data_IF_081948937326
#
_entry.id   IF_081948937326
#
_cell.length_a   1.000
_cell.length_b   1.000
_cell.length_c   1.000
_cell.angle_alpha   90.00
_cell.angle_beta   90.00
_cell.angle_gamma   90.00
#
_symmetry.space_group_name_H-M   'P 1'
#
loop_
_entity.id
_entity.type
_entity.pdbx_description
1 polymer ?
#
# COMPACT_ATOMS: atom_id res chain seq x y z
N UNK A 1 18.76 -50.91 40.72
CA UNK A 1 19.36 -50.72 39.29
C UNK A 1 17.83 -50.15 38.32
N UNK A 2 17.64 -50.06 38.48
CA UNK A 2 16.17 -49.06 37.75
C UNK A 2 15.84 -48.22 37.71
N UNK A 3 15.92 -46.92 38.51
CA UNK A 3 15.72 -46.02 38.59
C UNK A 3 16.52 -44.67 37.59
N UNK A 4 17.57 -45.10 37.49
CA UNK A 4 18.68 -44.06 36.60
C UNK A 4 18.25 -44.05 34.84
N UNK A 5 17.22 -45.07 34.54
CA UNK A 5 16.52 -44.67 33.12
C UNK A 5 15.58 -44.00 32.89
N UNK A 6 14.92 -44.04 34.11
CA UNK A 6 13.55 -43.42 33.95
C UNK A 6 14.03 -41.68 33.70
N UNK A 7 14.78 -41.15 34.23
CA UNK A 7 14.91 -39.65 34.21
C UNK A 7 15.10 -39.31 32.85
N UNK A 8 15.75 -39.78 32.04
CA UNK A 8 16.36 -39.60 30.60
C UNK A 8 15.32 -38.60 29.61
N UNK A 9 14.17 -39.74 29.53
CA UNK A 9 13.33 -39.36 28.70
C UNK A 9 12.01 -38.29 29.10
N UNK A 10 12.33 -37.41 30.32
CA UNK A 10 11.42 -36.41 30.34
C UNK A 10 12.19 -35.55 29.46
N UNK A 11 12.92 -34.86 29.79
CA UNK A 11 13.76 -33.93 28.82
C UNK A 11 13.80 -33.38 27.29
N UNK A 12 12.99 -34.07 26.64
CA UNK A 12 13.12 -34.17 25.12
C UNK A 12 11.52 -33.60 24.13
N UNK A 13 11.12 -33.25 25.22
CA UNK A 13 9.60 -32.55 24.63
C UNK A 13 9.32 -30.91 24.74
N UNK A 14 10.33 -29.91 24.50
CA UNK A 14 10.13 -28.76 25.23
C UNK A 14 10.88 -27.97 23.90
N UNK A 15 10.91 -28.31 22.53
CA UNK A 15 11.18 -27.31 21.44
C UNK A 15 10.36 -27.20 20.13
N UNK A 16 8.62 -26.82 20.59
CA UNK A 16 7.87 -26.72 19.94
C UNK A 16 7.73 -25.27 19.67
N UNK A 17 8.63 -24.46 19.15
CA UNK A 17 9.00 -23.33 19.00
C UNK A 17 7.55 -23.33 17.84
N UNK A 18 6.53 -22.88 18.19
CA UNK A 18 5.40 -21.95 17.26
C UNK A 18 5.61 -21.14 16.85
N UNK A 19 6.32 -20.90 15.52
CA UNK A 19 6.52 -19.68 14.80
C UNK A 19 4.94 -19.60 14.68
N UNK A 20 4.72 -18.55 15.43
CA UNK A 20 3.63 -17.77 14.80
C UNK A 20 3.36 -16.74 13.81
N UNK A 21 2.91 -17.66 12.56
CA UNK A 21 2.96 -16.58 11.62
C UNK A 21 1.68 -15.47 11.92
N UNK A 22 2.76 -14.31 11.90
CA UNK A 22 1.78 -13.12 11.85
C UNK A 22 0.79 -13.17 10.71
N UNK A 23 -0.44 -13.20 10.42
CA UNK A 23 -1.22 -13.35 9.42
C UNK A 23 -1.27 -11.76 8.99
N UNK A 24 -0.53 -12.03 7.45
CA UNK A 24 -0.28 -10.73 6.71
C UNK A 24 -1.70 -10.33 5.93
N UNK A 25 -1.88 -8.97 6.44
CA UNK A 25 -3.28 -8.21 5.85
C UNK A 25 -3.57 -8.46 3.98
N UNK A 26 -4.77 -8.81 3.73
CA UNK A 26 -4.70 -9.30 2.54
C UNK A 26 -6.05 -8.59 2.03
N UNK A 27 -5.66 -7.72 1.09
CA UNK A 27 -6.70 -6.58 0.25
C UNK A 27 -7.49 -7.53 -0.90
N UNK A 28 -8.75 -6.54 -0.84
CA UNK A 28 -9.63 -7.17 -1.89
C UNK A 28 -8.89 -7.40 -3.22
N UNK A 29 -9.30 -8.39 -4.03
CA UNK A 29 -8.73 -8.31 -5.35
C UNK A 29 -10.08 -7.53 -6.65
N UNK A 30 -9.35 -6.95 -7.40
CA UNK A 30 -9.78 -5.88 -8.00
C UNK A 30 -11.19 -6.79 -8.90
N UNK A 31 -12.60 -6.53 -9.12
CA UNK A 31 -13.69 -7.64 -9.84
C UNK A 31 -14.06 -6.27 -10.84
N UNK A 32 -14.89 -6.97 -11.83
CA UNK A 32 -15.59 -6.08 -12.78
C UNK A 32 -16.42 -4.81 -11.96
N UNK A 33 -16.72 -5.06 -11.16
CA UNK A 33 -17.83 -3.98 -10.60
C UNK A 33 -16.70 -2.58 -9.90
N UNK A 34 -15.36 -2.65 -10.00
CA UNK A 34 -14.16 -1.69 -9.79
C UNK A 34 -14.24 -0.34 -10.50
N UNK A 35 -14.16 0.45 -10.44
CA UNK A 35 -13.98 1.62 -11.78
C UNK A 35 -12.66 1.87 -11.51
N UNK A 36 -12.26 2.11 -13.21
CA UNK A 36 -10.74 2.52 -13.12
C UNK A 36 -10.91 3.64 -14.00
N UNK A 37 -9.47 4.17 -13.70
CA UNK A 37 -9.81 5.79 -14.15
C UNK A 37 -7.40 5.75 -14.88
N UNK A 38 -7.26 5.71 -15.79
CA UNK A 38 -6.46 5.85 -16.15
C UNK A 38 -5.87 7.49 -16.59
N UNK A 39 -4.99 7.93 -16.38
CA UNK A 39 -4.13 9.26 -17.14
C UNK A 39 -2.87 9.42 -16.60
N UNK A 40 -2.84 10.64 -16.57
CA UNK A 40 -1.25 11.23 -16.16
C UNK A 40 -1.90 11.70 -14.74
N UNK A 41 -0.65 11.58 -13.73
CA UNK A 41 -0.12 12.31 -12.95
C UNK A 41 1.20 13.04 -12.73
N UNK A 42 1.04 14.58 -12.38
CA UNK A 42 1.89 14.95 -12.17
C UNK A 42 2.26 15.27 -10.50
N UNK A 43 3.43 14.60 -10.49
CA UNK A 43 3.56 14.51 -8.61
C UNK A 43 5.05 15.74 -8.44
N UNK A 44 4.82 16.82 -7.14
CA UNK A 44 5.53 17.72 -7.42
C UNK A 44 5.90 17.56 -5.68
N UNK A 45 7.36 17.81 -5.29
CA UNK A 45 7.83 18.01 -4.03
C UNK A 45 8.50 19.50 -3.96
N UNK A 46 9.25 19.91 -3.34
CA UNK A 46 10.11 21.11 -3.06
C UNK A 46 11.59 20.88 -3.72
N UNK A 47 11.59 19.23 -3.63
CA UNK A 47 12.70 18.77 -4.56
C UNK A 47 12.99 18.18 -5.84
N UNK A 48 12.01 17.96 -6.37
CA UNK A 48 11.36 17.27 -7.49
C UNK A 48 10.13 17.45 -7.96
N UNK A 49 10.19 17.16 -9.76
CA UNK A 49 8.68 17.06 -10.10
C UNK A 49 9.12 15.88 -11.02
N UNK A 50 7.76 14.88 -11.12
CA UNK A 50 7.27 13.91 -11.97
C UNK A 50 6.22 13.75 -13.02
N UNK A 51 6.24 13.73 -13.94
CA UNK A 51 4.95 13.37 -14.43
C UNK A 51 5.12 11.80 -15.03
N UNK A 52 4.23 10.80 -14.83
CA UNK A 52 3.65 9.89 -15.21
C UNK A 52 2.41 9.53 -15.84
N UNK A 53 2.30 8.08 -16.08
CA UNK A 53 1.14 7.64 -16.19
C UNK A 53 0.74 7.14 -14.85
N UNK A 54 -0.59 7.38 -15.17
CA UNK A 54 -1.60 6.53 -13.28
C UNK A 54 -2.41 5.57 -14.01
N UNK A 55 -2.49 4.76 -13.28
CA UNK A 55 -3.83 3.78 -13.38
C UNK A 55 -4.42 3.43 -11.97
N UNK A 56 -5.72 4.23 -11.71
CA UNK A 56 -6.51 3.58 -10.40
C UNK A 56 -7.47 2.86 -10.81
N UNK A 57 -7.45 1.93 -9.49
CA UNK A 57 -8.55 1.27 -9.19
C UNK A 57 -9.33 1.37 -8.07
N UNK A 58 -10.97 1.35 -7.72
CA UNK A 58 -11.46 2.07 -6.90
C UNK A 58 -13.10 0.94 -7.05
N UNK A 59 -12.97 0.56 -5.73
CA UNK A 59 -14.51 -0.32 -5.14
C UNK A 59 -15.21 1.11 -4.62
N UNK A 60 -17.28 0.45 -4.42
CA UNK A 60 -17.58 1.59 -3.89
C UNK A 60 -17.36 1.30 -2.25
N UNK A 61 -17.06 0.33 -1.65
CA UNK A 61 -16.43 0.13 -0.53
C UNK A 61 -15.11 0.78 -0.05
N UNK A 62 -14.91 1.05 -0.88
CA UNK A 62 -13.47 2.02 -0.43
C UNK A 62 -12.39 1.08 -0.46
N UNK A 63 -11.58 0.01 -1.29
CA UNK A 63 -11.30 -0.42 -1.73
C UNK A 63 -10.25 0.48 -2.84
N UNK A 64 -8.92 -0.05 -2.75
CA UNK A 64 -8.36 1.71 -3.39
C UNK A 64 -6.46 0.81 -4.03
N UNK A 65 -6.69 1.00 -5.36
CA UNK A 65 -5.21 0.46 -6.08
C UNK A 65 -4.52 2.06 -7.12
N UNK A 66 -3.62 2.04 -6.85
CA UNK A 66 -3.19 3.19 -7.51
C UNK A 66 -1.25 3.10 -8.30
N UNK A 67 -1.03 2.88 -9.30
CA UNK A 67 -0.14 2.43 -9.64
C UNK A 67 0.40 3.93 -10.43
N UNK A 68 1.75 4.06 -10.61
CA UNK A 68 2.34 5.30 -10.74
C UNK A 68 3.64 5.08 -11.94
N UNK A 69 4.06 4.74 -12.86
CA UNK A 69 4.60 4.75 -13.85
C UNK A 69 5.67 5.98 -14.79
N UNK A 70 6.56 5.93 -14.94
CA UNK A 70 7.51 6.28 -16.11
C UNK A 70 7.46 5.36 -17.29
N UNK A 71 6.32 5.50 -18.14
CA UNK A 71 6.99 5.00 -19.32
C UNK A 71 6.63 3.18 -18.93
N UNK A 72 6.69 2.68 -20.06
CA UNK A 72 6.66 1.07 -19.76
C UNK A 72 7.87 0.59 -19.05
N UNK A 73 7.49 -0.39 -17.96
CA UNK A 73 8.19 -0.88 -17.50
C UNK A 73 9.00 -0.39 -16.20
N UNK A 74 8.59 0.95 -16.06
CA UNK A 74 9.78 1.53 -14.72
C UNK A 74 8.55 1.98 -13.99
N UNK A 75 7.90 1.19 -12.73
CA UNK A 75 7.39 1.29 -11.64
C UNK A 75 7.92 2.34 -11.14
N UNK A 76 7.08 3.83 -11.00
CA UNK A 76 7.75 4.53 -9.78
C UNK A 76 7.10 3.98 -8.11
N UNK A 77 5.77 3.63 -8.25
CA UNK A 77 5.53 4.24 -6.95
C UNK A 77 3.55 2.91 -7.01
N UNK A 78 3.72 1.94 -6.38
CA UNK A 78 2.06 0.84 -5.76
C UNK A 78 1.95 1.40 -4.98
N UNK A 79 0.41 1.68 -4.89
CA UNK A 79 -0.26 1.93 -3.29
C UNK A 79 -1.56 0.85 -3.94
N UNK A 80 -1.49 -0.20 -2.22
CA UNK A 80 -2.94 -0.64 -2.17
C UNK A 80 -3.26 -0.18 -0.86
N UNK A 81 -4.55 -0.09 -0.99
CA UNK A 81 -5.34 0.80 0.20
C UNK A 81 -6.64 0.26 0.52
N UNK A 82 -7.31 -0.07 1.80
CA UNK A 82 -8.28 -0.44 1.94
C UNK A 82 -9.08 1.04 3.49
N UNK A 83 -10.15 0.80 4.22
CA UNK A 83 -10.17 1.89 5.03
C UNK A 83 -9.26 1.63 6.32
N UNK A 84 -8.57 0.49 6.26
CA UNK A 84 -7.92 0.77 7.75
C UNK A 84 -6.33 0.25 7.00
N UNK A 85 -5.77 -0.07 6.15
CA UNK A 85 -4.54 -0.52 6.10
C UNK A 85 -4.34 0.21 4.77
N UNK A 86 -2.57 -0.13 4.48
CA UNK A 86 -1.86 -0.07 3.15
C UNK A 86 -1.06 -0.67 2.86
N UNK A 87 -0.77 -0.50 1.79
CA UNK A 87 0.67 -1.52 1.18
C UNK A 87 1.21 -0.46 0.04
N UNK A 88 2.80 0.54 0.25
CA UNK A 88 3.17 1.04 -0.57
C UNK A 88 4.43 0.59 -1.17
N UNK A 89 4.65 0.76 -2.50
CA UNK A 89 5.97 -0.11 -3.15
C UNK A 89 6.47 0.81 -4.13
N UNK A 90 8.05 0.88 -4.70
CA UNK A 90 8.17 1.20 -5.79
C UNK A 90 9.41 1.94 -5.51
N UNK A 91 9.94 2.75 -6.73
CA UNK A 91 11.34 3.39 -6.39
C UNK A 91 11.26 4.37 -5.81
N UNK A 92 10.23 5.31 -5.53
CA UNK A 92 9.76 6.71 -4.63
C UNK A 92 9.68 6.13 -3.25
N UNK A 93 9.55 5.16 -2.77
CA UNK A 93 9.39 4.82 -1.50
C UNK A 93 10.62 4.28 -0.69
N UNK A 94 11.47 3.39 -1.70
CA UNK A 94 12.56 2.96 -1.50
C UNK A 94 12.06 1.39 -0.79
N UNK A 95 12.43 1.04 0.26
CA UNK A 95 12.47 -0.65 1.29
C UNK A 95 10.50 -0.72 0.82
N UNK A 96 9.83 0.54 0.79
CA UNK A 96 8.33 0.39 0.34
C UNK A 96 8.43 0.48 2.60
N UNK A 97 6.42 0.33 2.32
CA UNK A 97 5.82 0.16 3.68
C UNK A 97 4.47 -0.47 3.67
N UNK A 98 4.24 -1.38 4.78
CA UNK A 98 2.96 -1.58 4.96
C UNK A 98 2.28 -1.81 5.84
N UNK A 99 0.87 -1.41 6.57
CA UNK A 99 0.51 -1.71 8.04
C UNK A 99 -0.88 -0.58 8.15
N UNK A 100 -1.09 -0.20 9.72
CA UNK A 100 -2.49 0.12 9.24
C UNK A 100 -2.22 1.89 8.88
N UNK A 101 -3.17 2.19 8.91
CA UNK A 101 -3.02 3.96 8.24
C UNK A 101 -2.65 4.92 8.97
N UNK A 102 -3.19 4.69 10.18
CA UNK A 102 -3.01 5.33 11.44
C UNK A 102 -1.67 5.55 11.77
N UNK A 103 -0.83 4.59 11.59
CA UNK A 103 0.71 4.13 11.60
C UNK A 103 1.51 4.76 10.52
N UNK A 104 1.12 5.02 9.73
CA UNK A 104 1.89 5.90 8.48
C UNK A 104 2.72 6.32 8.62
N UNK A 105 4.22 6.25 8.45
CA UNK A 105 5.17 7.33 8.35
C UNK A 105 4.81 9.07 7.45
N UNK A 106 5.12 9.74 8.20
CA UNK A 106 4.98 11.35 7.75
C UNK A 106 4.69 11.23 6.26
N UNK A 107 5.60 11.25 5.83
CA UNK A 107 6.87 11.22 4.16
C UNK A 107 5.26 10.33 3.40
N UNK A 108 4.54 9.22 3.79
CA UNK A 108 3.63 9.09 2.82
C UNK A 108 1.98 9.29 3.01
N UNK A 109 1.89 10.28 4.11
CA UNK A 109 0.41 10.18 4.28
C UNK A 109 0.09 11.66 3.08
N UNK A 110 0.66 12.28 2.10
CA UNK A 110 0.04 12.25 1.30
C UNK A 110 -0.12 11.46 0.13
N UNK A 111 0.28 10.67 0.06
CA UNK A 111 -0.10 9.26 -1.20
C UNK A 111 -1.35 8.36 -0.66
N UNK A 112 -1.28 8.44 0.53
CA UNK A 112 -2.49 7.79 1.54
C UNK A 112 -3.52 8.69 1.48
N UNK A 113 -3.69 9.98 1.06
CA UNK A 113 -4.78 10.92 1.22
C UNK A 113 -5.58 10.81 -0.16
N UNK A 114 -4.73 10.48 -1.26
CA UNK A 114 -5.73 10.39 -2.52
C UNK A 114 -6.74 9.81 -2.67
N UNK A 115 -6.96 8.38 -2.28
CA UNK A 115 -7.90 7.40 -2.21
C UNK A 115 -9.12 8.56 -1.70
N UNK A 116 -9.31 9.06 -0.97
CA UNK A 116 -10.46 9.94 0.07
C UNK A 116 -10.79 11.00 -1.68
N UNK A 117 -9.65 11.20 -1.96
CA UNK A 117 -9.68 12.95 -3.00
C UNK A 117 -10.60 12.54 -4.26
N UNK A 118 -9.55 11.34 -4.74
CA UNK A 118 -9.99 10.60 -6.18
C UNK A 118 -11.24 10.49 -6.16
N UNK A 119 -11.75 9.49 -5.11
CA UNK A 119 -13.14 8.75 -4.56
C UNK A 119 -14.20 9.69 -5.03
N UNK A 120 -13.88 10.81 -4.16
CA UNK A 120 -15.09 12.28 -4.14
C UNK A 120 -14.67 12.81 -5.33
N UNK A 121 -13.92 12.72 -6.61
CA UNK A 121 -13.75 13.61 -7.44
C UNK A 121 -13.60 12.45 -8.56
N UNK A 122 -14.83 11.60 -8.41
CA UNK A 122 -14.65 10.29 -9.81
C UNK A 122 -15.05 11.22 -10.98
N UNK A 123 -16.15 12.39 -11.21
CA UNK A 123 -16.74 12.69 -12.41
C UNK A 123 -15.55 13.59 -12.98
N UNK A 124 -14.80 14.11 -12.21
CA UNK A 124 -13.67 15.32 -12.70
C UNK A 124 -12.40 14.58 -13.40
N UNK A 125 -12.12 15.16 -14.65
CA UNK A 125 -10.82 14.89 -15.72
C UNK A 125 -9.95 15.38 -14.90
N UNK A 126 -9.97 16.09 -14.03
CA UNK A 126 -8.91 16.96 -13.60
C UNK A 126 -8.78 17.06 -11.66
N UNK A 127 -8.08 16.78 -11.49
CA UNK A 127 -8.13 16.40 -10.05
C UNK A 127 -6.89 16.44 -9.39
N UNK A 128 -6.97 17.66 -8.32
CA UNK A 128 -5.23 18.34 -7.58
C UNK A 128 -5.97 18.18 -5.88
N UNK A 129 -4.69 17.50 -5.52
CA UNK A 129 -4.53 17.42 -4.09
C UNK A 129 -3.16 17.87 -3.57
N UNK A 130 -3.00 18.59 -2.16
CA UNK A 130 -2.34 19.40 -2.21
C UNK A 130 -2.45 18.82 -0.60
N UNK A 131 -0.98 18.19 -0.36
CA UNK A 131 -0.47 17.45 1.01
C UNK A 131 0.89 18.19 1.54
N UNK A 132 0.64 19.11 2.32
CA UNK A 132 1.88 19.77 3.13
C UNK A 132 3.07 20.75 1.64
N UNK A 133 3.81 20.06 1.16
CA UNK A 133 4.85 20.72 0.44
C UNK A 133 4.58 19.71 -0.78
N UNK A 134 3.57 18.75 -1.26
CA UNK A 134 3.60 17.75 -1.92
C UNK A 134 2.10 18.18 -2.66
N UNK A 135 2.14 18.11 -4.58
CA UNK A 135 1.40 18.37 -4.81
C UNK A 135 1.08 17.44 -6.05
N UNK A 136 0.26 17.10 -5.72
CA UNK A 136 -0.50 16.03 -7.20
C UNK A 136 -1.74 16.54 -7.77
N UNK A 137 -1.43 16.14 -8.97
CA UNK A 137 -1.98 16.93 -10.13
C UNK A 137 -2.81 15.85 -11.36
N UNK A 138 -3.66 15.21 -11.47
CA UNK A 138 -4.46 14.21 -12.49
C UNK A 138 -4.88 14.42 -13.21
N UNK A 139 -4.55 14.38 -14.48
CA UNK A 139 -5.19 14.81 -15.55
C UNK A 139 -6.06 12.80 -15.98
N UNK A 140 -7.45 12.64 -16.41
CA UNK A 140 -7.73 11.74 -16.81
C UNK A 140 -8.46 11.66 -17.90
#
# INVERSE_FOLDING_TARGET
MSILHAIVIVLSIADLTSCATIPQHQFAEPTSDWQVRSGQLLYRTSKMTLIGDVLIRFSQTGDFALTFSKGPGVLLLSLHQDASFAEIKGALTGSGWSGPIDRAPQQLRGWLGLRDRVIRSQDRQSVQYIAGNETFLFRF
#
